data_IF_296175164700
#
_entry.id   IF_296175164700
#
_cell.length_a   1.000
_cell.length_b   1.000
_cell.length_c   1.000
_cell.angle_alpha   90.00
_cell.angle_beta   90.00
_cell.angle_gamma   90.00
#
_symmetry.space_group_name_H-M   'P 1'
#
loop_
_entity.id
_entity.type
_entity.pdbx_description
1 polymer ?
#
# COMPACT_ATOMS: atom_id res chain seq x y z
N UNK A 1 -20.89 -4.27 58.21
CA UNK A 1 -21.68 -4.71 56.83
C UNK A 1 -21.44 -3.46 55.88
N UNK A 2 -20.41 -4.22 55.38
CA UNK A 2 -19.76 -4.57 53.55
C UNK A 2 -21.01 -3.84 52.39
N UNK A 3 -20.46 -3.22 51.77
CA UNK A 3 -20.53 -3.49 50.23
C UNK A 3 -20.05 -1.89 49.80
N UNK A 4 -18.85 -2.08 49.16
CA UNK A 4 -18.21 -2.27 48.13
C UNK A 4 -19.33 -1.77 46.90
N UNK A 5 -18.89 -0.54 46.24
CA UNK A 5 -19.10 -0.55 44.67
C UNK A 5 -18.25 0.27 43.95
N UNK A 6 -17.34 -0.06 42.56
CA UNK A 6 -16.31 0.50 42.39
C UNK A 6 -16.75 1.89 41.57
N UNK A 7 -16.31 3.17 42.09
CA UNK A 7 -16.22 4.06 40.91
C UNK A 7 -15.57 3.76 39.66
N UNK A 8 -15.77 3.45 38.52
CA UNK A 8 -15.40 3.15 37.61
C UNK A 8 -15.09 4.20 36.71
N UNK A 9 -13.61 4.74 36.67
CA UNK A 9 -13.37 5.92 36.26
C UNK A 9 -13.46 5.85 34.63
N UNK A 10 -14.54 6.48 33.87
CA UNK A 10 -14.59 6.62 32.79
C UNK A 10 -13.74 7.80 32.42
N UNK A 11 -12.60 6.95 31.83
CA UNK A 11 -11.80 7.43 30.45
C UNK A 11 -12.58 7.82 29.16
N UNK A 12 -13.06 9.62 29.16
CA UNK A 12 -13.38 9.96 28.22
C UNK A 12 -11.73 9.83 27.28
N UNK A 13 -11.61 9.12 26.56
CA UNK A 13 -10.63 9.25 25.36
C UNK A 13 -11.20 10.85 24.17
N UNK A 14 -11.31 11.71 24.67
CA UNK A 14 -11.12 13.19 24.11
C UNK A 14 -9.91 12.61 22.97
N UNK A 15 -9.53 13.12 21.48
CA UNK A 15 -9.39 13.84 20.75
C UNK A 15 -8.18 14.30 21.06
N UNK A 16 -6.93 13.03 20.82
CA UNK A 16 -5.61 13.32 20.11
C UNK A 16 -5.67 12.68 18.99
N UNK A 17 -5.78 14.01 18.14
CA UNK A 17 -5.12 13.66 16.41
C UNK A 17 -3.98 13.51 16.72
N UNK A 18 -3.89 11.92 15.99
CA UNK A 18 -1.77 12.36 15.39
C UNK A 18 -2.08 12.85 14.23
N UNK A 19 -1.60 14.04 14.73
CA UNK A 19 -0.97 15.28 13.68
C UNK A 19 0.49 14.84 13.92
N UNK A 20 0.77 14.08 13.93
CA UNK A 20 2.80 13.68 13.72
C UNK A 20 3.18 12.51 12.53
N UNK A 21 2.07 12.96 11.62
CA UNK A 21 2.74 12.36 9.90
C UNK A 21 4.13 13.31 9.89
N UNK A 22 5.15 12.59 10.41
CA UNK A 22 6.35 12.96 9.59
C UNK A 22 5.67 12.60 7.87
N UNK A 23 6.51 13.14 7.18
CA UNK A 23 6.43 12.90 5.60
C UNK A 23 6.49 11.92 5.59
N UNK A 24 5.96 10.43 5.21
CA UNK A 24 6.59 9.40 5.39
C UNK A 24 7.30 9.24 4.00
N UNK A 25 8.88 9.04 4.50
CA UNK A 25 9.77 8.84 3.20
C UNK A 25 9.17 7.76 2.82
N UNK A 26 8.61 7.35 1.91
CA UNK A 26 7.88 5.62 1.42
C UNK A 26 9.35 5.48 0.97
N UNK A 27 10.55 5.92 0.50
CA UNK A 27 11.63 5.36 -0.06
C UNK A 27 12.63 5.68 0.43
N UNK A 28 12.71 4.46 1.40
CA UNK A 28 14.08 4.27 2.05
C UNK A 28 15.33 5.22 1.25
N UNK A 29 16.71 5.11 2.44
CA UNK A 29 17.95 5.58 1.69
C UNK A 29 18.36 4.49 0.94
N UNK A 30 18.24 2.88 1.30
CA UNK A 30 18.69 1.75 0.58
C UNK A 30 18.09 1.66 -0.22
N UNK A 31 16.79 1.89 -1.10
CA UNK A 31 16.01 1.87 -2.06
C UNK A 31 16.60 3.01 -2.65
N UNK A 32 16.37 4.20 -2.49
CA UNK A 32 17.12 5.31 -3.56
C UNK A 32 18.50 5.00 -3.73
N UNK A 33 19.59 4.72 -3.31
CA UNK A 33 21.12 3.96 -3.29
C UNK A 33 20.95 3.46 -4.50
N UNK A 34 20.00 1.87 -4.00
CA UNK A 34 19.97 0.57 -4.96
C UNK A 34 19.66 0.90 -6.07
N UNK A 35 18.51 1.62 -6.32
CA UNK A 35 17.79 2.36 -7.57
C UNK A 35 18.46 3.30 -8.48
N UNK A 36 19.50 4.17 -7.88
CA UNK A 36 20.57 5.29 -7.93
C UNK A 36 21.72 4.36 -8.91
N UNK A 37 22.30 3.44 -8.21
CA UNK A 37 23.35 2.72 -9.02
C UNK A 37 23.13 1.88 -9.99
N UNK A 38 21.97 0.91 -9.68
CA UNK A 38 21.45 0.58 -11.39
C UNK A 38 21.10 1.24 -12.34
N UNK A 39 20.33 2.49 -11.60
CA UNK A 39 20.19 3.70 -13.44
C UNK A 39 21.60 4.36 -13.66
N UNK A 40 22.75 4.40 -12.61
CA UNK A 40 23.99 4.60 -13.36
C UNK A 40 24.68 3.75 -14.59
N UNK A 41 25.08 2.77 -13.60
CA UNK A 41 25.25 1.47 -14.55
C UNK A 41 24.62 1.00 -15.77
N UNK A 42 23.86 0.89 -15.92
CA UNK A 42 22.49 0.78 -16.56
C UNK A 42 22.19 1.79 -17.82
N UNK A 43 22.70 3.27 -17.58
CA UNK A 43 22.34 4.01 -18.09
C UNK A 43 21.49 4.45 -18.38
N UNK A 44 20.41 4.71 -17.06
CA UNK A 44 18.64 4.57 -17.29
C UNK A 44 18.65 6.36 -16.86
N UNK A 45 18.90 7.33 -17.85
CA UNK A 45 18.91 8.46 -17.37
C UNK A 45 19.09 9.25 -18.47
N UNK A 46 18.08 8.82 -19.37
CA UNK A 46 17.86 9.60 -20.72
C UNK A 46 17.22 8.78 -21.67
N UNK A 47 17.32 9.80 -23.35
CA UNK A 47 17.04 8.95 -24.74
C UNK A 47 17.24 7.70 -24.82
N UNK A 48 18.08 7.01 -23.77
CA UNK A 48 18.47 5.63 -24.39
C UNK A 48 16.75 4.18 -23.60
N UNK A 49 16.22 4.93 -22.51
CA UNK A 49 15.45 4.40 -22.26
C UNK A 49 14.02 4.66 -23.28
N UNK A 50 13.95 5.42 -24.16
CA UNK A 50 12.91 5.87 -25.01
C UNK A 50 11.97 7.21 -24.32
N UNK A 51 10.92 7.32 -24.89
CA UNK A 51 9.70 8.50 -24.25
C UNK A 51 8.73 8.29 -24.07
N UNK A 52 8.16 6.69 -24.50
CA UNK A 52 7.32 5.76 -24.08
C UNK A 52 7.14 5.31 -22.41
N UNK A 53 6.35 5.44 -21.73
CA UNK A 53 6.84 4.96 -20.25
C UNK A 53 5.77 4.13 -19.98
N UNK A 54 5.98 3.00 -19.88
CA UNK A 54 5.78 1.46 -19.57
C UNK A 54 4.53 1.49 -18.45
N UNK A 55 4.66 2.20 -17.73
CA UNK A 55 3.79 1.96 -16.57
C UNK A 55 2.66 3.60 -15.89
N UNK A 56 3.31 4.55 -17.04
CA UNK A 56 2.64 6.08 -16.35
C UNK A 56 1.32 6.21 -16.14
N UNK A 57 0.58 6.10 -17.02
CA UNK A 57 -0.57 5.83 -16.94
C UNK A 57 -1.56 4.90 -15.86
N UNK A 58 -0.98 3.85 -15.65
CA UNK A 58 -1.17 3.34 -14.27
C UNK A 58 -1.02 4.20 -13.17
N UNK A 59 -0.29 4.37 -12.91
CA UNK A 59 0.23 5.10 -11.26
C UNK A 59 -0.66 6.28 -11.51
N UNK A 60 -0.19 6.97 -12.50
CA UNK A 60 -1.19 8.39 -12.69
C UNK A 60 -3.20 8.28 -12.73
N UNK A 61 -3.72 6.78 -12.52
CA UNK A 61 -4.97 6.86 -12.84
C UNK A 61 -6.03 7.97 -12.04
N UNK A 62 -6.69 8.30 -12.23
CA UNK A 62 -7.74 9.01 -10.99
C UNK A 62 -8.83 7.68 -10.67
N UNK A 63 -8.62 6.96 -10.90
CA UNK A 63 -9.58 5.53 -10.76
C UNK A 63 -9.81 5.81 -8.82
N UNK A 64 -11.29 4.67 -8.42
CA UNK A 64 -11.17 5.02 -7.09
C UNK A 64 -10.15 4.26 -6.61
N UNK A 65 -10.61 4.03 -5.31
CA UNK A 65 -8.98 3.48 -4.34
C UNK A 65 -9.17 2.45 -4.48
N UNK A 66 -9.83 1.49 -4.74
CA UNK A 66 -9.95 -0.02 -5.38
C UNK A 66 -9.34 -0.24 -6.48
N UNK A 67 -9.52 -0.22 -7.57
CA UNK A 67 -9.07 -0.08 -8.71
C UNK A 67 -7.45 0.70 -8.99
N UNK A 68 -7.05 1.64 -7.78
CA UNK A 68 -5.67 1.80 -7.57
C UNK A 68 -5.03 0.89 -7.03
N UNK A 69 -5.63 0.39 -6.19
CA UNK A 69 -5.01 -0.99 -5.28
C UNK A 69 -4.92 -1.99 -6.15
N UNK A 70 -5.78 -2.53 -7.04
CA UNK A 70 -5.41 -3.83 -7.96
C UNK A 70 -4.61 -3.24 -8.82
N UNK A 71 -4.54 -1.79 -9.65
CA UNK A 71 -3.54 -2.12 -10.42
C UNK A 71 -2.00 -2.00 -10.22
N UNK A 72 -2.15 -1.15 -9.01
CA UNK A 72 -0.75 -1.30 -8.37
C UNK A 72 -0.45 -2.27 -7.99
N UNK A 73 -1.52 -3.87 -7.74
CA UNK A 73 -0.65 -4.92 -7.21
C UNK A 73 -0.32 -5.59 -8.89
N UNK A 74 -1.26 -5.62 -9.70
CA UNK A 74 -0.84 -5.97 -11.03
C UNK A 74 0.72 -5.38 -11.61
N UNK A 75 1.00 -3.78 -11.03
CA UNK A 75 2.18 -3.45 -11.59
C UNK A 75 3.35 -4.12 -10.61
N UNK A 76 3.25 -4.12 -9.70
CA UNK A 76 4.38 -4.74 -8.94
C UNK A 76 4.61 -6.37 -9.56
N UNK A 77 3.74 -7.48 -9.96
CA UNK A 77 3.52 -8.46 -10.33
C UNK A 77 4.46 -8.36 -11.62
N UNK A 78 4.23 -7.58 -12.19
CA UNK A 78 5.13 -7.50 -13.73
C UNK A 78 6.40 -6.83 -13.26
N UNK A 79 6.48 -6.12 -12.45
CA UNK A 79 8.36 -5.66 -11.81
C UNK A 79 8.77 -6.90 -11.21
N UNK A 80 8.14 -7.79 -10.66
CA UNK A 80 8.68 -9.06 -9.92
C UNK A 80 9.01 -9.98 -10.80
N UNK A 81 8.45 -10.23 -12.05
CA UNK A 81 8.50 -11.16 -13.18
C UNK A 81 9.79 -10.31 -14.21
N UNK A 82 9.71 -9.05 -13.96
CA UNK A 82 10.99 -8.56 -14.38
C UNK A 82 12.28 -8.45 -14.33
N UNK A 83 12.22 -8.47 -12.39
CA UNK A 83 13.25 -8.31 -11.91
C UNK A 83 13.61 -10.22 -11.81
N UNK A 84 12.29 -11.38 -11.72
CA UNK A 84 13.02 -12.41 -12.11
C UNK A 84 13.98 -12.96 -13.05
N UNK A 85 13.36 -12.32 -14.18
CA UNK A 85 13.82 -12.65 -15.78
C UNK A 85 15.11 -11.71 -15.83
N UNK A 86 15.49 -10.76 -15.05
CA UNK A 86 16.92 -10.12 -15.00
C UNK A 86 17.87 -10.78 -14.03
N UNK A 87 18.13 -11.78 -13.38
CA UNK A 87 18.09 -12.51 -12.22
C UNK A 87 18.31 -13.92 -13.09
N UNK A 88 17.87 -14.25 -14.32
CA UNK A 88 17.85 -15.30 -14.47
C UNK A 88 19.33 -16.17 -15.19
N UNK A 89 19.95 -17.18 -15.19
CA UNK A 89 21.05 -17.21 -15.69
C UNK A 89 21.49 -17.43 -17.05
N UNK A 90 20.53 -17.77 -17.95
CA UNK A 90 19.96 -17.75 -19.35
C UNK A 90 19.97 -16.79 -20.11
N UNK A 91 19.28 -15.12 -19.19
CA UNK A 91 18.76 -14.06 -19.54
C UNK A 91 19.68 -13.21 -19.37
N UNK A 92 20.65 -13.00 -19.30
CA UNK A 92 21.96 -11.90 -19.00
C UNK A 92 22.04 -11.09 -20.34
N UNK A 93 21.16 -11.01 -21.01
CA UNK A 93 21.56 -9.63 -22.27
C UNK A 93 21.69 -8.13 -21.80
N UNK A 94 20.95 -8.10 -20.58
CA UNK A 94 21.02 -6.47 -19.94
C UNK A 94 22.33 -6.65 -19.41
N UNK A 95 22.57 -7.98 -18.50
CA UNK A 95 24.08 -7.36 -17.86
C UNK A 95 25.23 -8.09 -18.67
N UNK A 96 25.33 -8.22 -19.98
CA UNK A 96 26.03 -8.90 -20.11
C UNK A 96 27.54 -8.21 -20.47
N UNK A 97 26.63 -6.95 -21.08
CA UNK A 97 28.14 -5.87 -21.12
C UNK A 97 28.94 -5.12 -20.23
N UNK A 98 28.43 -5.70 -18.92
CA UNK A 98 28.96 -4.75 -17.80
C UNK A 98 30.50 -5.49 -17.07
N UNK A 99 31.11 -4.95 -15.88
CA UNK A 99 32.35 -5.88 -15.95
C UNK A 99 32.01 -6.74 -14.75
N UNK A 100 32.40 -7.59 -14.04
CA UNK A 100 32.37 -8.87 -13.32
C UNK A 100 31.80 -8.03 -12.06
N UNK A 101 32.38 -7.03 -11.66
CA UNK A 101 32.10 -6.21 -10.48
C UNK A 101 30.60 -5.99 -10.38
N UNK A 102 30.70 -5.02 -11.39
CA UNK A 102 29.21 -4.26 -11.64
C UNK A 102 28.17 -4.96 -11.68
N UNK A 103 28.39 -6.31 -13.03
CA UNK A 103 27.67 -7.07 -13.03
C UNK A 103 26.70 -7.64 -11.55
N UNK A 104 27.93 -8.33 -10.83
CA UNK A 104 27.26 -8.64 -9.71
C UNK A 104 26.55 -7.85 -8.38
N UNK A 105 27.02 -6.57 -8.63
CA UNK A 105 26.73 -5.46 -7.07
C UNK A 105 25.23 -4.91 -7.81
N UNK A 106 25.02 -5.29 -9.44
CA UNK A 106 23.54 -4.90 -10.27
C UNK A 106 22.87 -6.01 -9.48
N UNK A 107 23.09 -7.29 -9.84
CA UNK A 107 22.28 -8.95 -9.52
C UNK A 107 21.53 -8.22 -7.74
N UNK A 108 22.92 -8.39 -6.91
CA UNK A 108 22.70 -8.27 -5.74
C UNK A 108 21.34 -7.16 -5.32
N UNK A 109 21.50 -5.70 -5.87
CA UNK A 109 20.37 -4.58 -5.74
C UNK A 109 19.15 -5.16 -6.79
N UNK A 110 19.19 -5.68 -7.94
CA UNK A 110 18.00 -6.48 -8.50
C UNK A 110 17.52 -7.60 -6.93
N UNK A 111 18.34 -8.31 -6.73
CA UNK A 111 17.55 -8.74 -5.69
C UNK A 111 17.36 -8.33 -4.69
N UNK A 112 17.74 -7.40 -4.20
CA UNK A 112 17.29 -6.46 -2.84
C UNK A 112 15.54 -5.52 -3.18
N UNK A 113 15.67 -5.43 -4.71
CA UNK A 113 14.60 -4.74 -4.78
C UNK A 113 13.35 -5.43 -5.16
N UNK A 114 13.21 -6.69 -6.08
CA UNK A 114 12.33 -7.67 -5.73
C UNK A 114 11.90 -7.89 -4.41
N UNK A 115 12.66 -8.15 -3.31
CA UNK A 115 12.19 -8.39 -1.91
C UNK A 115 11.56 -7.19 -1.08
N UNK A 116 11.68 -6.19 -1.59
CA UNK A 116 11.12 -4.89 -1.71
C UNK A 116 9.60 -5.05 -2.08
N UNK A 117 9.96 -5.37 -3.00
CA UNK A 117 8.04 -5.43 -4.11
C UNK A 117 7.74 -6.70 -3.49
N UNK A 118 8.22 -7.99 -3.21
CA UNK A 118 7.23 -8.88 -2.12
C UNK A 118 6.65 -8.37 -1.02
N UNK A 119 7.57 -8.05 0.14
CA UNK A 119 6.66 -7.09 0.76
C UNK A 119 5.75 -6.09 0.27
N UNK A 120 6.12 -5.57 -0.56
CA UNK A 120 4.98 -4.49 -0.45
C UNK A 120 4.04 -5.29 -1.32
N UNK A 121 3.73 -5.82 -2.18
CA UNK A 121 2.37 -6.46 -2.84
C UNK A 121 1.83 -7.25 -1.16
N UNK A 122 2.64 -8.50 -0.46
CA UNK A 122 2.22 -8.65 0.59
C UNK A 122 1.05 -7.70 1.39
N UNK A 123 1.41 -6.28 1.56
CA UNK A 123 1.12 -5.30 2.33
C UNK A 123 -0.38 -4.81 2.10
N UNK A 124 -0.28 -4.76 0.23
CA UNK A 124 -1.61 -4.41 -0.54
C UNK A 124 -2.79 -5.45 -0.43
N UNK A 125 -2.37 -6.80 -0.09
CA UNK A 125 -3.12 -7.69 -0.46
C UNK A 125 -4.06 -8.06 0.74
N UNK A 126 -3.16 -7.78 1.92
CA UNK A 126 -4.01 -7.29 3.41
C UNK A 126 -4.82 -6.31 3.27
N UNK A 127 -4.81 -4.92 2.67
CA UNK A 127 -5.70 -3.81 2.48
C UNK A 127 -6.53 -4.68 1.95
N UNK A 128 -6.24 -5.24 0.74
CA UNK A 128 -8.11 -5.66 0.03
C UNK A 128 -8.60 -6.84 0.45
N UNK A 129 -8.04 -7.61 1.23
CA UNK A 129 -8.48 -8.50 2.18
C UNK A 129 -9.43 -8.07 3.15
N UNK A 130 -8.85 -7.03 4.12
CA UNK A 130 -9.72 -6.25 4.95
C UNK A 130 -10.89 -5.34 4.60
N UNK A 131 -10.78 -5.18 3.24
CA UNK A 131 -11.92 -4.58 2.66
C UNK A 131 -13.30 -5.26 2.70
N UNK A 132 -12.32 -6.24 1.73
CA UNK A 132 -13.31 -7.30 1.41
C UNK A 132 -14.63 -8.34 2.63
N UNK A 133 -13.23 -8.39 3.98
CA UNK A 133 -13.84 -8.68 4.87
C UNK A 133 -15.24 -7.75 5.71
N UNK A 134 -14.89 -6.46 5.43
CA UNK A 134 -15.46 -5.51 6.22
C UNK A 134 -16.70 -5.63 5.53
N UNK A 135 -17.07 -5.48 4.20
CA UNK A 135 -17.77 -5.11 2.92
C UNK A 135 -18.92 -6.88 3.37
N UNK A 136 -18.33 -8.17 3.21
CA UNK A 136 -18.96 -8.99 3.64
C UNK A 136 -19.68 -8.81 4.96
N UNK A 137 -18.99 -8.99 5.95
CA UNK A 137 -20.11 -8.60 6.82
C UNK A 137 -20.29 -7.83 7.09
N UNK A 138 -20.87 -6.38 6.66
CA UNK A 138 -21.88 -5.27 6.36
C UNK A 138 -23.13 -5.64 5.56
N UNK A 139 -22.67 -7.28 4.86
CA UNK A 139 -23.85 -7.42 3.36
C UNK A 139 -24.54 -8.90 4.34
N UNK A 140 -23.98 -9.16 5.27
CA UNK A 140 -24.57 -10.72 6.46
C UNK A 140 -25.42 -9.97 7.78
N UNK A 141 -25.56 -8.74 7.45
CA UNK A 141 -26.69 -7.78 8.31
C UNK A 141 -27.77 -7.97 8.20
N UNK A 142 -28.77 -8.77 9.21
CA UNK A 142 -30.13 -9.40 8.51
C UNK A 142 -31.20 -8.37 9.24
N UNK A 143 -31.28 -7.36 8.14
CA UNK A 143 -31.76 -5.88 7.98
C UNK A 143 -33.15 -6.31 8.28
N UNK A 144 -33.31 -7.05 8.47
CA UNK A 144 -35.28 -7.51 8.81
C UNK A 144 -35.37 -8.05 10.16
N UNK A 145 -34.36 -8.50 10.87
CA UNK A 145 -34.41 -8.77 11.99
C UNK A 145 -34.78 -7.24 12.94
N UNK A 146 -36.06 -7.49 13.77
CA UNK A 146 -36.03 -6.31 14.82
C UNK A 146 -34.90 -5.80 15.61
N UNK A 147 -34.03 -6.54 16.41
CA UNK A 147 -33.10 -5.93 17.49
C UNK A 147 -32.13 -5.62 16.35
N UNK A 148 -31.63 -6.08 15.50
CA UNK A 148 -30.59 -5.55 14.40
C UNK A 148 -30.80 -4.10 14.41
N UNK A 149 -32.61 -3.79 13.60
CA UNK A 149 -32.91 -2.60 13.03
C UNK A 149 -33.09 -1.53 14.31
N UNK A 150 -33.49 -1.60 16.02
CA UNK A 150 -32.81 -1.14 16.93
C UNK A 150 -31.88 -0.42 17.24
N UNK A 151 -30.86 -1.43 17.00
CA UNK A 151 -29.02 -1.28 16.73
C UNK A 151 -29.14 0.00 15.61
N UNK A 152 -28.98 -0.29 14.38
CA UNK A 152 -28.71 0.30 13.53
C UNK A 152 -29.27 1.92 13.81
N UNK A 153 -30.94 1.93 14.48
CA UNK A 153 -31.48 3.18 15.04
C UNK A 153 -30.70 4.26 16.04
N UNK A 154 -30.13 3.35 16.74
CA UNK A 154 -29.40 3.32 18.10
C UNK A 154 -28.24 4.17 17.29
N UNK A 155 -27.17 3.84 16.82
CA UNK A 155 -25.96 4.64 16.01
C UNK A 155 -26.46 5.22 15.13
N UNK A 156 -27.14 5.53 14.36
CA UNK A 156 -27.13 6.39 13.15
C UNK A 156 -26.39 7.19 13.26
N UNK A 157 -27.13 8.14 14.58
CA UNK A 157 -26.32 9.90 14.36
C UNK A 157 -24.90 9.71 14.17
N UNK A 158 -24.36 8.69 14.47
CA UNK A 158 -22.50 8.78 14.58
C UNK A 158 -22.46 8.08 13.31
N UNK A 159 -23.03 7.38 12.74
CA UNK A 159 -22.82 6.61 11.29
C UNK A 159 -23.37 7.92 10.24
N UNK A 160 -23.80 9.12 11.15
CA UNK A 160 -23.96 9.70 9.96
C UNK A 160 -23.09 11.45 9.84
N UNK A 161 -22.80 11.59 11.02
CA UNK A 161 -21.86 12.64 11.67
C UNK A 161 -20.47 12.10 11.20
N UNK A 162 -19.69 10.88 11.27
CA UNK A 162 -18.36 10.33 10.24
C UNK A 162 -18.68 10.37 8.81
N UNK A 163 -19.88 10.40 8.17
CA UNK A 163 -20.26 10.27 6.38
C UNK A 163 -20.00 11.88 6.52
N UNK A 164 -20.58 12.64 7.21
CA UNK A 164 -20.61 14.37 6.81
C UNK A 164 -19.27 14.75 7.14
N UNK A 165 -18.10 14.38 7.75
CA UNK A 165 -16.89 14.29 8.00
C UNK A 165 -16.00 14.18 6.81
N UNK A 166 -16.01 13.16 5.90
CA UNK A 166 -15.76 13.08 4.76
C UNK A 166 -16.20 13.96 3.19
N UNK A 167 -16.99 14.21 3.65
CA UNK A 167 -17.64 14.88 2.37
C UNK A 167 -17.87 16.71 2.59
N UNK A 168 -17.49 16.96 4.34
CA UNK A 168 -17.12 18.10 4.46
C UNK A 168 -15.67 18.25 5.21
N UNK A 169 -14.42 18.26 5.03
CA UNK A 169 -13.40 17.86 6.06
C UNK A 169 -13.39 19.48 6.81
N UNK A 170 -13.77 20.31 6.55
CA UNK A 170 -13.26 21.67 6.89
C UNK A 170 -15.15 22.35 7.44
N UNK A 171 -16.09 21.42 7.54
CA UNK A 171 -17.07 21.47 8.89
C UNK A 171 -16.55 21.12 10.02
#
# INVERSE_FOLDING_TARGET
>A
MSSCWGSVCLLVFLGAAFVSGKPCQFVGENLKGSHEYISNVLSLKGQDVGLDPLFSDFVRSNSSLEIKVNLMNATLEVYHRIFSSILRPDNQDLLKNLSEADRKEVTKKVEYLKQKIENLTKKLGHVNHDKENILSKLQEIQVDDPLVQRKALAEFKEVFQAASVIICPEC
#
